data_IF_508891441310
#
_entry.id   IF_508891441310
#
_cell.length_a   1.000
_cell.length_b   1.000
_cell.length_c   1.000
_cell.angle_alpha   90.00
_cell.angle_beta   90.00
_cell.angle_gamma   90.00
#
_symmetry.space_group_name_H-M   'P 1'
#
loop_
_entity.id
_entity.type
_entity.pdbx_description
1 polymer ?
#
# COMPACT_ATOMS: atom_id res chain seq x y z
N UNK A 1 21.43 -10.46 -7.28
CA UNK A 1 20.03 -10.25 -7.35
C UNK A 1 19.56 -10.04 -8.86
N UNK A 2 18.78 -10.60 -9.62
CA UNK A 2 18.97 -10.09 -10.87
C UNK A 2 17.50 -9.04 -10.50
N UNK A 3 16.58 -8.54 -11.89
CA UNK A 3 16.21 -7.31 -12.21
C UNK A 3 14.97 -7.93 -11.21
N UNK A 4 14.87 -9.11 -12.26
CA UNK A 4 13.44 -9.45 -12.49
C UNK A 4 13.24 -10.46 -10.76
N UNK A 5 13.90 -10.68 -10.19
CA UNK A 5 13.94 -11.11 -8.60
C UNK A 5 13.70 -10.08 -7.57
N UNK A 6 14.20 -9.07 -8.20
CA UNK A 6 14.09 -7.78 -7.99
C UNK A 6 12.16 -7.46 -7.81
N UNK A 7 11.77 -7.56 -8.91
CA UNK A 7 10.59 -6.95 -9.13
C UNK A 7 9.41 -7.78 -8.28
N UNK A 8 9.60 -9.46 -8.94
CA UNK A 8 8.93 -10.35 -7.49
C UNK A 8 9.17 -10.33 -6.57
N UNK A 9 10.27 -9.73 -5.94
CA UNK A 9 10.14 -9.68 -4.78
C UNK A 9 9.55 -8.45 -3.78
N UNK A 10 9.78 -7.23 -4.58
CA UNK A 10 8.96 -6.06 -4.72
C UNK A 10 6.74 -6.50 -4.67
N UNK A 11 6.73 -7.27 -5.89
CA UNK A 11 5.31 -8.03 -5.56
C UNK A 11 4.83 -8.02 -4.56
N UNK A 12 5.62 -9.53 -4.42
CA UNK A 12 5.27 -10.07 -3.03
C UNK A 12 4.97 -9.11 -1.95
N UNK A 13 6.52 -8.44 -1.56
CA UNK A 13 6.37 -7.03 -0.70
C UNK A 13 4.94 -6.20 -0.65
N UNK A 14 4.29 -5.24 -1.91
CA UNK A 14 3.42 -5.05 -2.51
C UNK A 14 2.10 -5.24 -1.45
N UNK A 15 2.04 -7.18 -2.24
CA UNK A 15 0.87 -7.84 -1.68
C UNK A 15 0.83 -7.88 -0.01
N UNK A 16 2.01 -7.85 0.67
CA UNK A 16 2.08 -7.78 2.06
C UNK A 16 1.34 -6.94 2.52
N UNK A 17 1.67 -5.89 2.26
CA UNK A 17 1.50 -4.13 2.74
C UNK A 17 -0.34 -3.84 2.52
N UNK A 18 -0.49 -4.18 1.47
CA UNK A 18 -2.16 -5.06 1.29
C UNK A 18 -2.78 -5.45 2.08
N UNK A 19 -2.58 -6.71 2.57
CA UNK A 19 -2.78 -7.21 3.29
C UNK A 19 -3.36 -7.36 4.37
N UNK A 20 -2.07 -6.46 4.98
CA UNK A 20 -1.58 -5.74 6.81
C UNK A 20 -2.48 -4.77 6.56
N UNK A 21 -2.79 -3.75 5.97
CA UNK A 21 -3.75 -2.76 6.34
C UNK A 21 -4.85 -3.17 6.35
N UNK A 22 -5.40 -4.01 5.12
CA UNK A 22 -6.75 -4.44 5.78
C UNK A 22 -6.87 -5.12 7.10
N UNK A 23 -6.21 -6.60 7.34
CA UNK A 23 -6.16 -7.12 8.82
C UNK A 23 -6.17 -6.16 9.82
N UNK A 24 -5.46 -4.64 9.80
CA UNK A 24 -4.99 -3.83 11.20
C UNK A 24 -6.39 -3.12 11.28
N UNK A 25 -6.78 -2.46 10.04
CA UNK A 25 -7.62 -1.59 9.48
C UNK A 25 -9.27 -2.02 10.20
N UNK A 26 -9.59 -3.52 10.04
CA UNK A 26 -10.55 -3.96 10.20
C UNK A 26 -10.43 -4.43 11.95
N UNK A 27 -9.28 -4.64 12.42
CA UNK A 27 -9.49 -4.85 14.09
C UNK A 27 -9.70 -3.44 14.51
N UNK A 28 -8.85 -2.68 14.27
CA UNK A 28 -8.77 -1.27 14.76
C UNK A 28 -10.20 -0.70 14.99
N UNK A 29 -11.15 -0.91 13.93
CA UNK A 29 -12.64 -0.86 14.03
C UNK A 29 -13.45 -1.05 15.32
N UNK A 30 -13.11 -1.69 16.14
CA UNK A 30 -13.44 -2.61 17.17
C UNK A 30 -12.71 -1.96 18.60
N UNK A 31 -11.98 -0.77 18.06
CA UNK A 31 -11.38 -0.60 19.54
C UNK A 31 -11.44 1.08 20.07
N UNK A 32 -11.80 1.61 21.26
CA UNK A 32 -11.83 2.67 21.42
C UNK A 32 -10.63 3.42 20.90
N UNK A 33 -10.92 4.81 20.81
CA UNK A 33 -8.99 5.98 21.21
C UNK A 33 -8.77 5.99 19.74
N UNK A 34 -9.50 5.55 19.00
CA UNK A 34 -8.28 5.35 17.57
C UNK A 34 -8.36 6.42 16.43
N UNK A 35 -7.77 7.50 15.90
CA UNK A 35 -8.46 7.99 14.32
C UNK A 35 -9.31 6.94 13.49
N UNK A 36 -10.52 7.04 13.57
CA UNK A 36 -11.19 6.27 12.43
C UNK A 36 -10.87 6.46 11.40
N UNK A 37 -10.66 5.72 10.18
CA UNK A 37 -10.58 5.97 8.87
C UNK A 37 -12.27 5.06 8.62
N UNK A 38 -12.48 5.72 7.54
CA UNK A 38 -14.15 5.39 6.79
C UNK A 38 -13.72 4.29 6.69
N UNK A 39 -14.51 3.17 6.45
CA UNK A 39 -14.92 2.21 5.93
C UNK A 39 -14.87 1.71 4.13
N UNK A 40 -15.34 3.16 3.74
CA UNK A 40 -15.32 2.63 2.17
C UNK A 40 -14.08 2.90 1.64
N UNK A 41 -12.58 3.65 2.53
CA UNK A 41 -11.71 3.96 2.34
C UNK A 41 -10.77 2.94 2.27
N UNK A 42 -10.93 2.41 3.56
CA UNK A 42 -10.52 0.94 3.79
C UNK A 42 -10.84 -0.32 2.71
N UNK A 43 -12.17 -0.31 2.17
CA UNK A 43 -12.93 -1.03 0.75
C UNK A 43 -12.04 -0.82 0.11
N UNK A 44 -11.86 0.64 -0.88
CA UNK A 44 -11.40 0.93 -1.88
C UNK A 44 -9.82 0.46 -2.13
N UNK A 45 -9.06 0.81 -1.15
CA UNK A 45 -7.63 0.44 -0.79
C UNK A 45 -7.09 -1.33 -0.77
N UNK A 46 -8.22 -2.31 -0.32
CA UNK A 46 -7.84 -3.39 -0.51
C UNK A 46 -8.38 -4.08 -2.01
N UNK A 47 -9.63 -3.49 -2.50
CA UNK A 47 -9.84 -3.86 -3.87
C UNK A 47 -9.45 -3.45 -4.71
N UNK A 48 -9.01 -2.03 -4.79
CA UNK A 48 -7.60 -1.94 -5.65
C UNK A 48 -6.62 -2.11 -5.70
N UNK A 49 -5.91 -2.37 -4.73
CA UNK A 49 -4.58 -3.21 -4.23
C UNK A 49 -4.93 -4.76 -4.65
N UNK A 50 -5.79 -5.29 -4.76
CA UNK A 50 -5.74 -6.51 -5.03
C UNK A 50 -6.01 -6.41 -7.06
N UNK A 51 -6.35 -5.74 -7.06
CA UNK A 51 -6.89 -5.22 -8.79
C UNK A 51 -5.49 -5.14 -9.57
N UNK A 52 -4.44 -3.84 -8.64
CA UNK A 52 -3.25 -3.39 -8.89
C UNK A 52 -2.30 -5.20 -9.24
N UNK A 53 -2.50 -5.71 -7.64
CA UNK A 53 -1.41 -6.74 -7.86
C UNK A 53 -1.92 -7.99 -9.64
N UNK A 54 -3.00 -8.34 -9.69
CA UNK A 54 -3.95 -8.91 -10.39
C UNK A 54 -3.20 -8.57 -11.68
N UNK A 55 -3.56 -7.43 -12.18
CA UNK A 55 -2.82 -6.29 -13.52
C UNK A 55 -1.28 -6.46 -13.62
N UNK A 56 -0.77 -6.12 -12.56
CA UNK A 56 0.41 -6.39 -12.39
C UNK A 56 1.35 -7.66 -12.21
N UNK A 57 0.79 -8.49 -11.81
CA UNK A 57 1.17 -10.07 -12.46
C UNK A 57 1.14 -10.81 -13.58
N UNK A 58 -0.26 -10.42 -14.45
CA UNK A 58 -0.65 -10.28 -15.75
C UNK A 58 0.28 -10.39 -16.53
N UNK A 59 0.96 -8.75 -16.26
CA UNK A 59 2.12 -7.80 -17.53
C UNK A 59 2.85 -8.79 -16.92
N UNK A 60 3.53 -9.26 -16.22
CA UNK A 60 4.93 -9.69 -15.60
C UNK A 60 4.97 -11.32 -16.14
N UNK A 61 3.88 -11.23 -16.68
CA UNK A 61 3.77 -12.98 -17.37
C UNK A 61 4.19 -12.97 -18.78
N UNK A 62 3.03 -11.59 -18.91
CA UNK A 62 3.50 -11.55 -20.64
C UNK A 62 4.01 -9.81 -20.86
N UNK A 63 4.99 -9.54 -20.89
CA UNK A 63 5.34 -7.97 -20.84
C UNK A 63 4.78 -7.89 -22.57
N UNK A 64 4.13 -6.74 -22.20
CA UNK A 64 3.87 -5.81 -23.61
C UNK A 64 2.41 -5.21 -23.76
N UNK A 65 2.68 -4.13 -24.51
CA UNK A 65 1.08 -3.48 -24.92
C UNK A 65 1.01 -2.21 -24.05
N UNK A 66 -0.37 -2.31 -23.50
CA UNK A 66 -0.80 -0.70 -22.80
C UNK A 66 -0.44 -1.70 -21.33
N UNK A 67 -0.73 -2.99 -21.41
CA UNK A 67 -0.94 -3.50 -19.92
C UNK A 67 -0.10 -3.49 -19.08
N UNK A 68 0.93 -2.50 -18.81
CA UNK A 68 2.02 -2.38 -17.88
C UNK A 68 1.82 -0.83 -17.26
N UNK A 69 1.20 -0.23 -18.45
CA UNK A 69 0.90 1.59 -17.89
C UNK A 69 -0.30 1.61 -17.24
N UNK A 70 -1.55 0.84 -17.60
CA UNK A 70 -2.54 0.71 -17.09
C UNK A 70 -2.48 -0.25 -15.57
N UNK A 71 -1.66 -1.34 -15.42
CA UNK A 71 -0.89 -1.90 -13.87
C UNK A 71 -0.66 -0.30 -13.07
N UNK A 72 0.13 0.39 -13.70
CA UNK A 72 0.62 1.06 -13.16
C UNK A 72 0.05 2.49 -12.68
N UNK A 73 -0.82 3.07 -13.30
CA UNK A 73 -2.11 4.00 -13.21
C UNK A 73 -2.92 3.39 -11.70
N UNK A 74 -3.13 2.10 -11.98
CA UNK A 74 -3.60 1.55 -10.75
C UNK A 74 -3.30 1.35 -9.33
N UNK A 75 -1.57 1.39 -9.71
CA UNK A 75 -0.90 1.24 -8.52
C UNK A 75 -0.90 2.48 -7.46
N UNK A 76 -0.85 3.43 -8.55
CA UNK A 76 -0.69 4.80 -8.13
C UNK A 76 -1.74 5.22 -7.57
N UNK A 77 -2.99 4.71 -8.04
CA UNK A 77 -4.04 5.09 -6.97
C UNK A 77 -3.95 4.57 -6.22
N UNK A 78 -3.66 3.11 -5.93
CA UNK A 78 -3.54 2.32 -4.68
C UNK A 78 -2.48 3.14 -3.36
N UNK A 79 -1.24 3.62 -4.27
CA UNK A 79 -0.59 4.70 -3.44
C UNK A 79 -1.57 5.46 -2.57
N UNK A 80 -2.45 6.37 -3.75
CA UNK A 80 -2.87 7.67 -3.48
C UNK A 80 -3.75 7.32 -2.10
N UNK A 81 -4.28 5.76 -2.05
CA UNK A 81 -5.44 5.96 -1.21
C UNK A 81 -4.66 5.33 0.26
N UNK A 82 -3.33 4.56 0.24
CA UNK A 82 -2.35 4.24 1.21
C UNK A 82 -2.11 5.48 2.30
N UNK A 83 -1.50 6.86 1.48
CA UNK A 83 -1.59 8.07 1.35
C UNK A 83 -2.50 8.62 2.73
N UNK A 84 -3.69 8.53 1.60
CA UNK A 84 -4.65 9.14 2.72
C UNK A 84 -5.00 8.42 3.43
N UNK A 85 -4.50 7.17 3.78
CA UNK A 85 -4.68 6.58 5.29
C UNK A 85 -3.98 6.89 6.63
N UNK A 86 -2.98 7.27 5.92
CA UNK A 86 -1.72 8.23 6.89
C UNK A 86 -2.11 9.62 7.42
N UNK A 87 -2.79 10.23 6.61
CA UNK A 87 -3.35 11.56 7.38
C UNK A 87 -4.13 11.49 8.19
N UNK A 88 -4.95 10.39 8.77
CA UNK A 88 -5.63 9.87 10.44
C UNK A 88 -3.92 10.40 11.15
N UNK A 89 -3.19 10.51 10.93
CA UNK A 89 -2.48 10.42 11.66
C UNK A 89 -1.92 12.02 12.11
N UNK A 90 -2.19 12.65 11.11
CA UNK A 90 -1.53 14.14 11.05
C UNK A 90 -2.91 15.21 11.45
N UNK A 91 -3.93 14.82 12.13
CA UNK A 91 -5.17 15.55 12.25
C UNK A 91 -5.21 15.76 14.08
N UNK A 92 -4.75 14.72 14.45
CA UNK A 92 -4.52 14.47 16.25
C UNK A 92 -4.12 14.68 17.17
N UNK A 93 -3.36 16.11 17.00
CA UNK A 93 -3.18 16.47 18.70
C UNK A 93 -3.60 17.09 19.53
N UNK A 94 -4.95 16.28 19.94
CA UNK A 94 -5.89 17.10 20.73
C UNK A 94 -5.51 17.19 22.14
N UNK A 95 -5.42 17.94 23.00
CA UNK A 95 -4.95 18.27 24.18
C UNK A 95 -5.88 17.08 25.34
N UNK A 96 -6.63 16.42 24.55
CA UNK A 96 -7.39 15.31 25.64
C UNK A 96 -7.25 13.79 24.99
N UNK A 97 -6.02 13.78 24.05
CA UNK A 97 -6.18 12.39 23.56
C UNK A 97 -5.47 11.32 24.43
N UNK A 98 -6.11 10.39 25.06
CA UNK A 98 -6.28 9.40 25.94
C UNK A 98 -4.89 8.73 25.40
N UNK A 99 -3.71 8.08 26.35
CA UNK A 99 -2.51 7.63 25.64
C UNK A 99 -2.76 6.30 25.47
N UNK A 100 -2.79 5.78 24.13
CA UNK A 100 -2.89 3.84 23.66
C UNK A 100 -2.36 3.78 24.07
N UNK A 101 -2.80 2.83 24.71
CA UNK A 101 -2.03 1.60 25.60
C UNK A 101 -1.53 0.42 24.92
N UNK A 102 -0.78 0.73 23.66
CA UNK A 102 -0.38 0.00 22.96
C UNK A 102 0.91 0.25 22.27
N UNK A 103 1.82 0.97 22.94
CA UNK A 103 3.37 1.57 21.99
C UNK A 103 3.97 -0.04 21.56
N UNK A 104 3.33 -1.10 20.95
CA UNK A 104 4.21 -1.76 20.38
C UNK A 104 4.20 -1.73 19.04
N UNK A 105 5.64 -2.00 18.18
CA UNK A 105 6.28 -1.37 16.73
C UNK A 105 5.03 -2.02 15.53
N UNK A 106 4.42 -2.79 15.99
CA UNK A 106 3.29 -3.14 15.04
C UNK A 106 1.60 -2.55 15.24
N UNK A 107 1.45 -2.06 16.39
CA UNK A 107 0.46 -0.93 16.89
C UNK A 107 0.66 0.62 16.38
N UNK A 108 1.82 0.64 16.57
CA UNK A 108 1.91 2.34 16.30
C UNK A 108 2.10 2.58 14.59
N UNK A 109 2.32 3.72 14.79
CA UNK A 109 2.10 4.52 13.13
C UNK A 109 3.11 4.36 11.94
N UNK A 110 4.38 3.62 12.77
CA UNK A 110 5.59 3.32 12.00
C UNK A 110 5.48 2.02 11.15
N UNK A 111 4.96 0.93 11.45
CA UNK A 111 4.30 -0.25 10.53
C UNK A 111 4.01 0.43 9.39
N UNK A 112 2.99 1.59 9.54
CA UNK A 112 1.71 2.10 8.26
C UNK A 112 2.33 2.87 7.84
N UNK A 113 3.48 3.52 8.11
CA UNK A 113 4.23 4.75 7.44
C UNK A 113 5.53 3.72 6.47
N UNK A 114 5.84 2.93 7.14
CA UNK A 114 6.97 2.16 6.56
C UNK A 114 6.35 1.38 5.11
N UNK A 115 4.82 0.90 5.69
CA UNK A 115 4.50 0.30 4.65
C UNK A 115 3.78 1.04 2.88
N UNK A 116 3.24 2.05 3.39
CA UNK A 116 3.22 3.35 2.56
C UNK A 116 4.43 3.81 1.65
N UNK A 117 5.19 4.18 2.86
CA UNK A 117 6.83 4.67 1.92
C UNK A 117 7.19 3.61 1.29
N UNK A 118 7.68 2.33 1.52
CA UNK A 118 8.07 1.33 0.37
C UNK A 118 6.91 1.02 -0.72
N UNK A 119 5.80 1.25 -0.27
CA UNK A 119 5.02 0.98 -1.82
C UNK A 119 5.17 2.43 -2.79
N UNK A 120 5.67 3.51 -2.16
CA UNK A 120 5.37 4.72 -3.34
C UNK A 120 6.59 4.20 -3.33
N UNK A 121 8.09 3.85 -3.07
CA UNK A 121 9.36 3.59 -3.69
C UNK A 121 9.16 2.32 -4.49
N UNK A 122 8.18 1.41 -4.23
CA UNK A 122 8.33 0.15 -5.15
C UNK A 122 7.35 0.97 -6.44
N UNK A 123 6.19 1.28 -6.39
CA UNK A 123 5.50 1.79 -7.71
C UNK A 123 6.61 2.57 -8.42
N UNK A 124 7.34 3.54 -7.90
CA UNK A 124 8.75 4.64 -8.63
C UNK A 124 9.44 3.65 -9.10
N UNK A 125 10.39 2.07 -8.87
CA UNK A 125 10.76 1.57 -9.40
C UNK A 125 10.19 0.52 -9.92
N UNK A 126 8.84 0.51 -10.23
CA UNK A 126 8.10 0.13 -11.31
C UNK A 126 7.53 0.95 -12.70
N UNK A 127 7.37 1.79 -12.14
CA UNK A 127 7.65 3.15 -13.11
C UNK A 127 8.59 2.98 -13.80
N UNK A 128 9.93 3.04 -12.96
CA UNK A 128 11.40 3.41 -13.92
C UNK A 128 11.21 1.78 -14.91
N UNK A 129 10.95 0.74 -14.58
CA UNK A 129 11.38 -0.84 -15.28
C UNK A 129 10.55 -0.61 -16.45
N UNK A 130 9.17 0.04 -16.05
CA UNK A 130 7.99 -0.15 -17.47
C UNK A 130 8.61 0.63 -18.20
N UNK A 131 8.82 2.16 -18.25
CA UNK A 131 9.04 3.14 -18.78
C UNK A 131 10.45 3.20 -19.57
N UNK A 132 11.30 2.65 -19.27
CA UNK A 132 12.97 2.56 -19.66
C UNK A 132 13.02 1.23 -20.35
N UNK A 133 12.00 -0.18 -20.28
CA UNK A 133 11.63 -1.15 -21.31
C UNK A 133 12.67 -2.58 -20.90
N UNK A 134 12.86 -2.47 -19.47
CA UNK A 134 13.97 -2.65 -18.93
C UNK A 134 13.23 -4.42 -18.24
N UNK A 135 12.27 -4.85 -18.69
CA UNK A 135 11.59 -6.11 -18.09
C UNK A 135 12.28 -6.93 -19.73
N UNK A 136 12.78 -8.06 -19.60
CA UNK A 136 13.22 -8.97 -20.76
C UNK A 136 12.41 -10.15 -20.80
#
# INVERSE_FOLDING_TARGET
>A
MTLDNAVWLLTGLAAVVVLLTRMRLSSEQFQAGHALVPLGIIKAHTVVGVLALVVWIAYLVSPGGTLGLVALAIWWIEVALGILILTRWMTGTGKHATATTGDSWGEGPALSILGHVGMLLGISFFTWIVLADKLS
#
